data_IF_075557607627
#
_entry.id   IF_075557607627
#
_cell.length_a   1.000
_cell.length_b   1.000
_cell.length_c   1.000
_cell.angle_alpha   90.00
_cell.angle_beta   90.00
_cell.angle_gamma   90.00
#
_symmetry.space_group_name_H-M   'P 1'
#
loop_
_entity.id
_entity.type
_entity.pdbx_description
1 polymer ?
#
# COMPACT_ATOMS: atom_id res chain seq x y z
N UNK A 1 9.11 -22.82 3.83
CA UNK A 1 9.40 -21.68 2.90
C UNK A 1 7.76 -21.29 2.46
N UNK A 2 7.89 -20.01 2.67
CA UNK A 2 6.42 -18.97 3.06
C UNK A 2 6.88 -18.63 1.37
N UNK A 3 5.96 -18.22 0.18
CA UNK A 3 6.09 -17.83 -1.12
C UNK A 3 4.77 -16.98 -1.39
N UNK A 4 5.24 -15.95 -1.71
CA UNK A 4 4.27 -14.61 -1.92
C UNK A 4 4.03 -14.13 -3.44
N UNK A 5 3.17 -13.87 -3.94
CA UNK A 5 2.74 -13.39 -5.26
C UNK A 5 2.98 -11.41 -5.05
N UNK A 6 2.92 -10.77 -6.04
CA UNK A 6 3.30 -9.64 -6.48
C UNK A 6 3.00 -9.57 -8.01
N UNK A 7 1.65 -8.75 -7.89
CA UNK A 7 0.43 -8.45 -9.01
C UNK A 7 0.59 -6.88 -9.59
N UNK A 8 1.36 -7.07 -10.75
CA UNK A 8 1.82 -5.51 -11.16
C UNK A 8 0.51 -4.68 -12.10
N UNK A 9 -0.41 -5.73 -12.20
CA UNK A 9 -2.11 -5.24 -13.04
C UNK A 9 -1.15 -4.74 -14.25
N UNK A 10 -0.45 -5.32 -15.28
CA UNK A 10 0.15 -4.96 -16.58
C UNK A 10 -0.81 -5.09 -17.28
N UNK A 11 -0.90 -4.33 -18.70
CA UNK A 11 -2.00 -4.34 -19.68
C UNK A 11 -1.25 -5.10 -21.16
N UNK A 12 -0.45 -6.90 -21.03
CA UNK A 12 0.19 -6.19 -22.21
C UNK A 12 -0.68 -6.05 -23.75
N UNK A 13 0.44 -5.92 -24.38
CA UNK A 13 0.06 -5.64 -26.02
C UNK A 13 -0.62 -6.93 -26.43
N UNK A 14 -2.32 -6.71 -27.23
CA UNK A 14 -2.49 -7.48 -27.98
C UNK A 14 -3.56 -8.24 -26.54
N UNK A 15 -3.76 -8.01 -24.99
CA UNK A 15 -4.91 -8.57 -24.65
C UNK A 15 -5.43 -7.18 -24.60
N UNK A 16 -6.51 -6.60 -24.92
CA UNK A 16 -7.50 -5.58 -25.03
C UNK A 16 -8.70 -5.99 -23.77
N UNK A 17 -8.12 -6.54 -22.81
CA UNK A 17 -8.64 -6.44 -21.41
C UNK A 17 -9.35 -5.18 -20.87
N UNK A 18 -9.89 -4.45 -20.81
CA UNK A 18 -10.24 -3.04 -19.96
C UNK A 18 -9.89 -3.27 -18.57
N UNK A 19 -9.71 -2.25 -17.76
CA UNK A 19 -9.74 -2.34 -16.33
C UNK A 19 -10.22 -3.62 -16.13
N UNK A 20 -11.70 -3.55 -16.23
CA UNK A 20 -12.56 -4.85 -16.04
C UNK A 20 -12.46 -6.50 -16.26
N UNK A 21 -11.25 -6.37 -17.18
CA UNK A 21 -10.89 -7.77 -17.11
C UNK A 21 -9.49 -8.29 -16.08
N UNK A 22 -8.80 -7.10 -16.28
CA UNK A 22 -7.52 -7.13 -15.18
C UNK A 22 -8.16 -7.26 -13.69
N UNK A 23 -9.25 -6.88 -13.10
CA UNK A 23 -9.58 -6.64 -11.97
C UNK A 23 -9.96 -8.03 -11.29
N UNK A 24 -10.98 -8.87 -12.47
CA UNK A 24 -11.56 -10.13 -12.40
C UNK A 24 -10.42 -11.43 -12.08
N UNK A 25 -9.66 -10.82 -13.48
CA UNK A 25 -8.55 -11.97 -13.52
C UNK A 25 -7.48 -11.74 -12.28
N UNK A 26 -7.75 -10.48 -10.92
CA UNK A 26 -6.54 -10.54 -9.96
C UNK A 26 -7.37 -10.94 -8.98
N UNK A 27 -9.14 -10.82 -8.88
CA UNK A 27 -9.81 -11.69 -7.94
C UNK A 27 -9.83 -13.08 -8.14
N UNK A 28 -9.68 -13.16 -9.09
CA UNK A 28 -9.66 -14.80 -9.55
C UNK A 28 -7.83 -15.49 -8.90
N UNK A 29 -7.19 -15.13 -9.45
CA UNK A 29 -5.87 -15.09 -9.01
C UNK A 29 -5.86 -15.40 -7.53
N UNK A 30 -6.48 -14.06 -6.27
CA UNK A 30 -6.34 -14.02 -5.45
C UNK A 30 -7.00 -15.15 -4.76
N UNK A 31 -7.66 -15.89 -4.89
CA UNK A 31 -9.02 -16.93 -4.63
C UNK A 31 -7.98 -18.19 -4.88
N UNK A 32 -7.43 -18.15 -6.20
CA UNK A 32 -6.31 -19.19 -6.20
C UNK A 32 -5.37 -19.64 -5.23
N UNK A 33 -4.87 -18.56 -5.06
CA UNK A 33 -3.54 -18.51 -4.32
C UNK A 33 -4.19 -18.36 -2.43
N UNK A 34 -5.62 -18.10 -2.44
CA UNK A 34 -5.49 -18.53 -0.93
C UNK A 34 -6.14 -20.22 -0.77
N UNK A 35 -6.45 -20.45 -1.89
CA UNK A 35 -6.98 -21.66 -1.90
C UNK A 35 -5.35 -23.21 -1.96
N UNK A 36 -4.29 -22.44 -2.38
CA UNK A 36 -2.90 -23.07 -2.68
C UNK A 36 -2.15 -22.48 -1.64
N UNK A 37 -2.66 -22.27 -0.48
CA UNK A 37 -1.59 -21.89 0.55
C UNK A 37 -0.66 -20.40 0.38
N UNK A 38 -0.82 -19.94 -0.45
CA UNK A 38 0.47 -18.90 -0.81
C UNK A 38 0.24 -17.54 0.72
N UNK A 39 1.50 -17.10 0.89
CA UNK A 39 1.57 -16.24 2.00
C UNK A 39 1.23 -14.53 1.96
N UNK A 40 1.01 -14.16 1.02
CA UNK A 40 0.72 -13.00 0.92
C UNK A 40 1.15 -12.43 -0.86
N UNK A 41 -0.35 -11.56 -1.09
CA UNK A 41 -0.64 -10.93 -2.45
C UNK A 41 -0.50 -9.29 -2.38
N UNK A 42 0.40 -9.00 -2.68
CA UNK A 42 1.43 -7.80 -3.09
C UNK A 42 0.57 -7.17 -4.16
N UNK A 43 -0.05 -5.66 -3.97
CA UNK A 43 -0.22 -5.03 -5.15
C UNK A 43 0.75 -3.32 -4.60
N UNK A 44 1.20 -3.16 -6.22
CA UNK A 44 1.90 -1.50 -5.89
C UNK A 44 1.25 -0.67 -6.01
N UNK A 45 1.14 0.82 -6.39
CA UNK A 45 0.63 1.83 -6.75
C UNK A 45 1.03 2.66 -7.37
N UNK A 46 0.57 2.84 -8.56
CA UNK A 46 1.11 3.26 -9.85
C UNK A 46 -0.23 4.04 -10.23
N UNK A 47 0.37 5.05 -10.86
CA UNK A 47 -0.62 6.43 -11.39
C UNK A 47 0.39 6.73 -13.22
N UNK A 48 -0.22 7.26 -13.88
CA UNK A 48 -0.32 7.80 -14.70
C UNK A 48 0.55 6.83 -15.88
N UNK A 49 0.77 5.75 -15.87
CA UNK A 49 1.67 4.74 -16.40
C UNK A 49 1.48 3.56 -17.26
N UNK A 50 -0.05 4.17 -18.42
CA UNK A 50 -0.34 3.53 -19.49
C UNK A 50 -0.49 2.12 -18.91
N UNK A 51 0.05 1.21 -19.78
CA UNK A 51 -0.65 -0.38 -19.96
C UNK A 51 0.70 -1.25 -19.15
N UNK A 52 1.70 -0.28 -18.15
CA UNK A 52 2.31 -0.60 -17.26
C UNK A 52 1.62 -0.61 -15.93
N UNK A 53 0.77 -0.40 -15.17
CA UNK A 53 0.17 -0.75 -14.07
C UNK A 53 -1.11 -0.18 -14.05
N UNK A 54 -2.37 -1.25 -13.72
CA UNK A 54 -3.62 -0.39 -13.72
C UNK A 54 -4.11 -0.26 -12.36
N UNK A 55 -3.41 -0.75 -11.25
CA UNK A 55 -2.98 -0.65 -9.37
C UNK A 55 -3.50 0.96 -9.07
N UNK A 56 -3.75 2.06 -9.58
CA UNK A 56 -4.34 3.44 -8.90
C UNK A 56 -4.69 3.57 -7.80
N UNK A 57 -5.61 2.68 -7.37
CA UNK A 57 -6.06 2.69 -6.23
C UNK A 57 -6.21 1.34 -5.05
N UNK A 58 -5.02 0.59 -5.19
CA UNK A 58 -4.75 -0.60 -4.22
C UNK A 58 -5.58 -0.89 -3.25
N UNK A 59 -5.84 0.08 -2.40
CA UNK A 59 -6.28 -0.01 -1.18
C UNK A 59 -8.02 -0.55 -1.60
N UNK A 60 -8.44 0.46 -3.03
CA UNK A 60 -9.76 -0.25 -3.08
C UNK A 60 -9.88 -1.84 -3.58
N UNK A 61 -8.92 -2.15 -4.13
CA UNK A 61 -8.59 -3.56 -5.15
C UNK A 61 -8.42 -4.00 -3.49
N UNK A 62 -7.60 -4.40 -2.92
CA UNK A 62 -7.23 -4.68 -1.06
C UNK A 62 -8.78 -5.28 -0.07
N UNK A 63 -9.60 -4.22 -0.56
CA UNK A 63 -10.58 -4.42 -0.23
C UNK A 63 -11.87 -5.44 -1.10
N UNK A 64 -11.65 -5.35 -1.90
CA UNK A 64 -12.60 -6.33 -2.46
C UNK A 64 -11.45 -8.06 -2.37
N UNK A 65 -10.50 -7.92 -2.78
CA UNK A 65 -10.27 -9.20 -2.18
C UNK A 65 -9.99 -9.63 -0.91
N UNK A 66 -10.08 -9.07 0.16
CA UNK A 66 -9.94 -9.08 1.95
C UNK A 66 -11.89 -10.29 1.55
N UNK A 67 -12.72 -9.62 0.90
CA UNK A 67 -13.79 -10.31 1.20
C UNK A 67 -13.70 -11.69 -0.11
N UNK A 68 -12.92 -12.02 -0.96
CA UNK A 68 -13.17 -12.71 -1.89
C UNK A 68 -12.19 -13.88 -1.34
N UNK A 69 -11.29 -14.02 -0.10
CA UNK A 69 -9.79 -14.20 0.16
C UNK A 69 -10.78 -14.95 1.71
N UNK A 70 -10.19 -16.38 2.67
CA UNK A 70 -10.00 -15.88 3.69
C UNK A 70 -8.81 -16.22 4.70
N UNK A 71 -7.59 -16.55 4.02
CA UNK A 71 -6.70 -16.64 4.54
C UNK A 71 -5.42 -16.32 4.28
N UNK A 72 -5.50 -15.54 2.36
CA UNK A 72 -4.11 -15.24 1.97
C UNK A 72 -3.91 -13.61 2.74
N UNK A 73 -2.77 -13.02 3.37
CA UNK A 73 -2.76 -11.92 3.39
C UNK A 73 -2.56 -10.59 2.36
N UNK A 74 -2.54 -9.50 2.40
CA UNK A 74 -3.33 -8.79 1.14
C UNK A 74 -2.32 -7.65 1.75
N UNK A 75 -1.27 -7.09 0.59
CA UNK A 75 0.09 -6.27 0.94
C UNK A 75 -0.27 -4.96 0.26
N UNK A 76 0.32 -4.15 0.58
CA UNK A 76 0.80 -2.88 -0.32
C UNK A 76 2.02 -2.97 -0.15
N UNK A 77 2.71 -2.84 -2.07
CA UNK A 77 4.06 -3.26 -2.37
C UNK A 77 4.46 -2.69 -3.43
N UNK A 78 4.23 -0.88 -2.85
CA UNK A 78 4.45 0.15 -1.50
C UNK A 78 3.56 1.27 -1.64
N UNK A 79 3.33 1.62 -0.72
CA UNK A 79 2.47 3.08 -0.61
C UNK A 79 3.95 4.24 -1.11
N UNK A 80 3.54 4.80 -2.38
CA UNK A 80 4.61 6.47 -2.39
C UNK A 80 4.39 7.10 -1.74
N UNK A 81 4.64 7.22 -0.20
CA UNK A 81 3.92 8.43 0.45
C UNK A 81 4.40 9.44 0.51
N UNK A 82 5.05 10.32 -0.74
CA UNK A 82 5.27 11.41 -0.84
C UNK A 82 4.21 11.94 -1.38
N UNK A 83 3.33 11.35 -1.97
CA UNK A 83 1.89 11.48 -2.57
C UNK A 83 0.82 11.23 -1.70
N UNK A 84 0.89 10.95 -0.76
CA UNK A 84 0.01 10.64 0.16
C UNK A 84 -0.31 11.83 1.75
N UNK A 85 -1.24 11.77 2.19
CA UNK A 85 -1.34 12.50 4.06
C UNK A 85 -1.47 11.01 4.84
N UNK A 86 -0.28 11.20 5.88
CA UNK A 86 -0.17 10.08 6.91
C UNK A 86 -1.26 9.51 7.46
N UNK A 87 -2.09 10.87 7.58
CA UNK A 87 -3.51 10.42 8.19
C UNK A 87 -4.04 9.28 7.75
N UNK A 88 -4.50 9.90 6.18
CA UNK A 88 -5.49 9.18 5.26
C UNK A 88 -5.17 7.66 5.42
N UNK A 89 -3.71 7.36 5.02
CA UNK A 89 -2.64 6.00 5.14
C UNK A 89 -3.15 5.67 6.37
N UNK A 90 -2.81 5.86 7.57
CA UNK A 90 -3.33 4.89 8.83
C UNK A 90 -5.02 4.86 8.56
N UNK A 91 -5.85 5.97 8.36
CA UNK A 91 -7.25 4.91 8.65
C UNK A 91 -7.50 4.25 7.43
N UNK A 92 -7.58 4.27 6.31
CA UNK A 92 -7.77 2.79 5.12
C UNK A 92 -6.82 2.06 5.64
N UNK A 93 -5.52 2.42 5.84
CA UNK A 93 -4.53 0.61 6.92
C UNK A 93 -5.50 0.33 7.73
N UNK A 94 -5.98 1.06 9.13
CA UNK A 94 -7.29 0.60 9.87
C UNK A 94 -8.35 -0.40 9.72
N UNK A 95 -9.34 0.46 8.42
CA UNK A 95 -10.36 0.20 7.72
C UNK A 95 -10.15 -1.13 7.25
N UNK A 96 -8.78 -1.35 6.50
CA UNK A 96 -8.10 -3.01 5.73
C UNK A 96 -8.06 -3.77 6.73
N UNK A 97 -7.38 -3.35 7.64
CA UNK A 97 -7.15 -4.49 9.04
C UNK A 97 -8.58 -5.35 9.70
N UNK A 98 -9.19 -3.89 9.86
CA UNK A 98 -10.85 -4.65 10.17
C UNK A 98 -11.92 -5.23 9.40
N UNK A 99 -11.37 -4.67 7.82
CA UNK A 99 -12.41 -5.81 6.69
C UNK A 99 -12.04 -7.41 6.65
N UNK A 100 -10.37 -7.15 6.64
CA UNK A 100 -9.21 -8.53 6.40
C UNK A 100 -9.70 -9.59 7.43
N UNK A 101 -9.91 -8.76 8.40
CA UNK A 101 -9.88 -9.96 9.93
C UNK A 101 -8.39 -9.83 10.54
N UNK A 102 -7.52 -8.57 9.75
CA UNK A 102 -6.05 -8.85 10.52
C UNK A 102 -5.23 -9.63 9.67
N UNK A 103 -5.56 -9.21 8.17
CA UNK A 103 -4.54 -9.94 7.40
C UNK A 103 -3.99 -9.42 6.40
N UNK A 104 -4.00 -7.41 6.60
CA UNK A 104 -3.15 -6.56 5.86
C UNK A 104 -1.83 -6.30 6.34
N UNK A 105 -0.65 -6.20 5.18
CA UNK A 105 0.30 -5.99 5.40
C UNK A 105 1.06 -4.72 4.95
N UNK A 106 2.11 -3.79 5.20
CA UNK A 106 1.67 -2.57 4.35
C UNK A 106 3.18 -2.38 4.09
N UNK A 107 3.75 -1.98 3.06
CA UNK A 107 5.07 -1.42 2.81
C UNK A 107 4.53 0.11 2.20
N UNK A 108 6.28 0.80 2.01
CA UNK A 108 5.90 2.42 2.36
C UNK A 108 7.27 2.03 0.84
N UNK A 109 7.60 3.51 0.25
CA UNK A 109 8.44 3.61 -0.21
C UNK A 109 8.69 5.23 -0.98
N UNK A 110 9.81 6.28 -1.28
CA UNK A 110 9.40 7.12 -1.74
C UNK A 110 8.91 7.29 -3.32
N UNK A 111 8.88 6.47 -3.83
CA UNK A 111 7.72 6.39 -5.45
C UNK A 111 9.25 6.39 -6.28
N UNK A 112 8.78 6.14 -7.41
CA UNK A 112 10.22 5.63 -8.42
C UNK A 112 10.67 6.61 -9.33
N UNK A 113 8.47 7.04 -9.89
CA UNK A 113 8.87 8.02 -11.19
C UNK A 113 8.76 9.36 -10.95
N UNK A 114 8.85 10.27 -11.53
CA UNK A 114 9.31 11.92 -11.50
C UNK A 114 7.41 12.12 -11.94
N UNK A 115 6.92 11.26 -13.47
CA UNK A 115 5.93 11.42 -13.84
C UNK A 115 4.63 11.63 -12.65
N UNK A 116 4.73 9.96 -11.38
CA UNK A 116 3.71 10.16 -10.81
C UNK A 116 3.99 11.54 -9.51
N UNK A 117 5.18 11.95 -9.31
CA UNK A 117 5.69 12.76 -8.33
C UNK A 117 4.92 14.04 -8.68
N UNK A 118 5.08 14.50 -9.81
CA UNK A 118 4.56 15.71 -10.56
C UNK A 118 3.40 15.75 -10.65
N UNK A 119 2.67 14.51 -10.98
CA UNK A 119 1.18 14.56 -11.77
C UNK A 119 0.39 14.70 -10.24
N UNK A 120 1.12 14.94 -8.80
CA UNK A 120 0.28 14.67 -7.73
C UNK A 120 1.19 16.31 -6.89
N UNK A 121 1.75 16.96 -7.81
CA UNK A 121 2.04 18.18 -6.93
C UNK A 121 3.36 17.97 -6.22
N UNK A 122 4.36 16.26 -6.10
CA UNK A 122 5.73 16.44 -4.99
C UNK A 122 6.55 16.65 -6.00
N UNK A 123 7.35 17.66 -5.26
CA UNK A 123 8.93 18.06 -6.34
C UNK A 123 9.55 17.05 -6.07
N UNK A 124 10.23 16.61 -7.43
CA UNK A 124 10.86 15.55 -6.68
C UNK A 124 12.31 15.25 -6.43
N UNK A 125 12.60 16.58 -6.23
CA UNK A 125 13.96 16.74 -5.51
C UNK A 125 13.70 16.59 -3.64
N UNK A 126 12.39 17.12 -3.20
CA UNK A 126 12.19 16.48 -1.97
C UNK A 126 11.11 15.61 -1.60
N UNK A 127 11.28 14.70 -2.42
CA UNK A 127 10.54 13.38 -2.38
C UNK A 127 11.19 12.49 -1.00
N UNK A 128 12.23 12.72 -1.06
CA UNK A 128 12.99 11.95 0.29
C UNK A 128 12.66 12.53 1.10
N UNK A 129 12.80 13.67 1.66
CA UNK A 129 12.35 14.82 2.59
C UNK A 129 10.67 14.32 3.31
N UNK A 130 10.04 14.68 2.16
CA UNK A 130 8.42 14.66 2.43
C UNK A 130 8.28 12.74 2.68
N UNK A 131 9.08 12.09 2.11
CA UNK A 131 8.82 10.32 2.45
C UNK A 131 9.16 10.33 4.07
N UNK A 132 10.68 10.94 4.50
CA UNK A 132 10.72 10.65 5.94
C UNK A 132 9.85 11.38 6.62
N UNK A 133 9.83 12.05 6.97
CA UNK A 133 8.49 13.01 7.17
C UNK A 133 6.84 12.26 7.56
N UNK A 134 6.79 12.24 5.99
CA UNK A 134 5.29 11.35 6.33
C UNK A 134 5.25 9.43 7.28
N UNK A 135 6.42 9.28 7.12
CA UNK A 135 7.10 7.53 7.42
C UNK A 135 6.66 7.79 8.97
N UNK A 136 7.69 8.99 9.41
CA UNK A 136 7.57 9.44 10.72
C UNK A 136 5.88 9.67 11.51
N UNK A 137 5.62 10.00 10.51
CA UNK A 137 4.39 10.63 10.92
C UNK A 137 3.21 9.37 11.06
N UNK A 138 2.90 8.27 10.31
CA UNK A 138 2.37 7.06 10.21
C UNK A 138 2.99 6.15 11.11
N UNK A 139 4.35 5.95 11.37
CA UNK A 139 4.62 4.91 12.45
C UNK A 139 3.90 6.17 13.83
N UNK A 140 3.97 6.75 14.27
CA UNK A 140 3.49 7.61 15.37
C UNK A 140 1.69 7.55 15.46
N UNK A 141 1.11 7.69 13.73
CA UNK A 141 -0.49 7.38 14.23
C UNK A 141 -0.92 5.96 14.39
N UNK A 142 -0.40 5.13 13.57
CA UNK A 142 -0.24 3.92 13.98
C UNK A 142 -0.09 3.14 15.10
N UNK A 143 0.66 3.68 16.14
CA UNK A 143 1.03 3.28 17.48
C UNK A 143 0.37 4.44 18.47
N UNK A 144 0.19 5.52 18.14
CA UNK A 144 -0.74 6.08 19.44
C UNK A 144 -2.76 5.88 18.53
N UNK A 145 -2.59 5.98 17.85
CA UNK A 145 -4.36 5.90 16.80
C UNK A 145 -4.57 7.87 17.39
N UNK A 146 -3.99 8.60 17.30
CA UNK A 146 -4.47 9.97 17.54
C UNK A 146 -3.26 10.83 16.88
N UNK A 147 -3.83 12.23 16.63
CA UNK A 147 -2.83 13.22 16.79
C UNK A 147 -3.40 14.62 17.26
N UNK A 148 -2.09 15.88 17.33
CA UNK A 148 -2.78 17.06 17.88
C UNK A 148 -2.77 17.64 16.85
N UNK A 149 -3.90 18.57 16.46
CA UNK A 149 -3.19 19.92 15.28
C UNK A 149 -3.86 20.84 16.22
N UNK A 150 -3.52 22.53 16.47
CA UNK A 150 -3.70 23.39 16.61
C UNK A 150 -4.67 23.18 17.80
N UNK A 151 -3.79 22.34 18.94
CA UNK A 151 -4.49 21.93 20.31
C UNK A 151 -5.25 21.69 20.70
N UNK A 152 -5.79 20.22 19.50
CA UNK A 152 -7.39 19.74 19.51
C UNK A 152 -6.27 18.46 19.18
N UNK A 153 -6.71 17.47 20.26
CA UNK A 153 -6.18 16.23 20.16
C UNK A 153 -7.51 15.22 18.84
N UNK A 154 -7.04 14.91 17.99
CA UNK A 154 -8.16 14.08 16.98
C UNK A 154 -7.64 12.29 17.12
N UNK A 155 -8.87 11.75 17.23
CA UNK A 155 -8.77 10.34 17.08
C UNK A 155 -8.83 9.93 15.92
N UNK A 156 -8.02 8.62 15.57
CA UNK A 156 -8.15 7.79 14.42
C UNK A 156 -9.13 6.85 14.58
N UNK A 157 -10.23 6.76 13.85
CA UNK A 157 -12.03 6.23 13.63
C UNK A 157 -11.36 5.13 11.69
N UNK A 158 -11.65 3.77 11.81
CA UNK A 158 -11.25 2.97 12.80
C UNK A 158 -9.88 3.47 13.76
N UNK A 159 -9.81 2.81 15.00
CA UNK A 159 -8.65 3.08 15.63
C UNK A 159 -7.46 1.82 14.94
N UNK A 160 -6.51 1.95 14.46
CA UNK A 160 -5.08 1.04 14.19
C UNK A 160 -5.28 0.12 15.13
N UNK A 161 -5.64 -0.79 14.57
CA UNK A 161 -4.77 -2.37 15.76
C UNK A 161 -3.11 -2.26 15.72
N UNK A 162 -2.92 -3.07 16.91
CA UNK A 162 -1.41 -3.62 17.12
C UNK A 162 -0.94 -4.29 16.03
N UNK A 163 -1.24 -4.76 15.24
CA UNK A 163 -0.49 -5.86 14.15
C UNK A 163 -0.11 -4.79 12.87
N UNK A 164 -0.84 -3.33 12.92
CA UNK A 164 -0.05 -2.18 11.86
C UNK A 164 1.17 -1.63 12.62
N UNK A 165 1.46 -1.94 13.91
CA UNK A 165 2.96 -1.35 13.83
C UNK A 165 3.98 -1.35 13.16
N UNK A 166 4.30 -3.10 12.69
CA UNK A 166 5.04 -3.39 11.89
C UNK A 166 5.09 -3.46 9.95
N UNK A 167 6.18 -2.42 9.40
CA UNK A 167 5.47 -2.25 8.14
C UNK A 167 6.82 -2.68 7.56
N UNK A 168 6.82 -2.44 6.00
CA UNK A 168 7.74 -2.77 5.11
C UNK A 168 8.48 -1.50 4.28
N UNK A 169 9.67 -1.29 4.20
CA UNK A 169 10.43 -0.50 3.60
C UNK A 169 10.64 -0.97 2.20
N UNK A 170 10.73 -0.39 1.50
CA UNK A 170 11.32 -0.31 0.13
C UNK A 170 12.44 0.31 -0.05
N UNK A 171 13.75 -0.72 0.10
CA UNK A 171 15.02 0.13 -0.09
C UNK A 171 16.00 -0.42 -0.89
N UNK A 172 16.08 0.76 -1.78
CA UNK A 172 17.34 1.09 -3.29
C UNK A 172 18.27 1.71 -2.65
N UNK A 173 18.62 1.90 -1.95
CA UNK A 173 19.85 2.63 -1.32
C UNK A 173 20.41 2.40 -0.14
N UNK A 174 21.69 2.53 0.26
CA UNK A 174 22.39 2.10 1.66
C UNK A 174 21.56 3.30 2.80
N UNK A 175 21.38 4.56 2.15
CA UNK A 175 20.47 5.78 3.91
C UNK A 175 18.82 4.75 3.18
N UNK A 176 18.53 3.63 2.44
CA UNK A 176 17.12 3.48 3.05
C UNK A 176 17.38 1.82 3.68
N UNK A 177 18.50 1.58 3.32
CA UNK A 177 18.66 0.23 3.60
C UNK A 177 18.90 0.20 5.95
N UNK A 178 19.69 1.38 5.82
CA UNK A 178 19.96 2.13 7.57
C UNK A 178 18.26 2.19 7.81
N UNK A 179 17.85 2.91 7.44
CA UNK A 179 16.31 3.48 7.82
C UNK A 179 15.24 1.96 7.97
N UNK A 180 15.58 0.80 7.39
CA UNK A 180 14.69 -0.30 7.24
C UNK A 180 15.38 -1.47 8.61
N UNK A 181 16.54 -0.61 8.74
CA UNK A 181 17.22 -1.67 10.06
C UNK A 181 16.19 -1.44 11.58
N UNK A 182 16.53 -0.09 11.50
CA UNK A 182 16.08 1.05 12.56
C UNK A 182 14.21 0.49 12.82
#
# INVERSE_FOLDING_TARGET
MEIDLFCELASPPGRPQGADGLFQDLIDVARAADRLGFGTLWLPEHHFLGDYSAASAPDILLGALAQATERLKLGFGVLPLPIHDPIRIAERLATLDALSGGRIMWGVGRGVTTTELEGFGAEPSSSREIFLENFADLQLLLESGSFERAGAVYSLNPRPSARLKDGWVAAVSPETFDLAAE
#
